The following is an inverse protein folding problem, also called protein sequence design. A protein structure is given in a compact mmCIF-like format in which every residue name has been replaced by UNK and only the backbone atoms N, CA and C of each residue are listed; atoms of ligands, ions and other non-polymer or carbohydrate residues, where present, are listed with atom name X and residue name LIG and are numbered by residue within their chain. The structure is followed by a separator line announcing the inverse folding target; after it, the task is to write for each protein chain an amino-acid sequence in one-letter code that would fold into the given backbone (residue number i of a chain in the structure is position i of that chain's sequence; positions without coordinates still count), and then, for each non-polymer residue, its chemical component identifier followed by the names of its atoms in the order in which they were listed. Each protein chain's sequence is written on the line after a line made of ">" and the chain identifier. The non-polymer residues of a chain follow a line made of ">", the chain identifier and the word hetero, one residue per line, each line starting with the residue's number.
data_IF_937272788268
#
_entry.id   IF_937272788268
#
_cell.length_a   1.000
_cell.length_b   1.000
_cell.length_c   1.000
_cell.angle_alpha   90.00
_cell.angle_beta   90.00
_cell.angle_gamma   90.00
#
_symmetry.space_group_name_H-M   'P 1'
#
loop_
_entity.id
_entity.type
_entity.pdbx_description
1 polymer ?
#
# COMPACT_ATOMS: atom_id res chain seq x y z
N UNK A 1 33.37 44.20 -13.73
CA UNK A 1 32.10 43.93 -12.38
C UNK A 1 30.81 43.08 -12.91
N UNK A 2 30.24 44.02 -14.05
CA UNK A 2 28.72 44.10 -14.90
C UNK A 2 29.11 42.11 -14.74
N UNK A 3 30.21 41.49 -15.47
CA UNK A 3 29.99 40.28 -15.18
C UNK A 3 29.62 39.33 -14.18
N UNK A 4 30.66 39.65 -13.44
CA UNK A 4 30.97 38.91 -11.81
C UNK A 4 28.98 38.77 -11.48
N UNK A 5 28.62 40.04 -11.37
CA UNK A 5 27.17 40.20 -11.39
C UNK A 5 26.04 39.68 -12.06
N UNK A 6 26.45 39.28 -13.07
CA UNK A 6 25.29 38.57 -14.20
C UNK A 6 25.38 37.09 -13.32
N UNK A 7 26.60 36.72 -13.34
CA UNK A 7 26.84 35.21 -12.99
C UNK A 7 26.36 35.07 -11.84
N UNK A 8 26.49 35.76 -10.97
CA UNK A 8 26.13 35.77 -9.22
C UNK A 8 24.67 35.32 -9.27
N UNK A 9 23.42 36.13 -10.44
CA UNK A 9 22.06 36.40 -10.46
C UNK A 9 21.76 35.17 -10.87
N UNK A 10 22.53 34.60 -12.34
CA UNK A 10 22.16 33.50 -12.33
C UNK A 10 21.99 32.36 -11.65
N UNK A 11 23.72 32.36 -11.25
CA UNK A 11 23.60 31.07 -9.79
C UNK A 11 22.25 30.98 -8.98
N UNK A 12 22.14 32.42 -8.72
CA UNK A 12 20.78 32.45 -7.22
C UNK A 12 19.89 32.21 -8.24
N UNK A 13 19.34 32.84 -9.17
CA UNK A 13 17.94 31.71 -9.89
C UNK A 13 18.02 30.63 -10.01
N UNK A 14 19.24 29.56 -10.20
CA UNK A 14 18.60 28.74 -10.63
C UNK A 14 18.87 27.63 -9.10
N UNK A 15 19.46 28.26 -7.97
CA UNK A 15 19.46 27.52 -6.36
C UNK A 15 17.44 27.84 -6.43
N UNK A 16 17.16 28.58 -6.57
CA UNK A 16 15.77 29.41 -6.11
C UNK A 16 14.93 28.46 -6.64
N UNK A 17 14.99 28.15 -8.13
CA UNK A 17 14.10 27.23 -8.68
C UNK A 17 14.75 25.78 -8.22
N UNK A 18 15.79 24.80 -7.70
CA UNK A 18 15.57 23.79 -7.24
C UNK A 18 15.51 24.05 -6.13
N UNK A 19 15.13 24.66 -5.47
CA UNK A 19 14.67 24.57 -3.82
C UNK A 19 12.94 24.86 -4.00
N UNK A 20 12.69 25.66 -5.07
CA UNK A 20 11.57 25.84 -5.16
C UNK A 20 11.07 24.13 -5.85
N UNK A 21 11.20 23.45 -6.55
CA UNK A 21 11.32 22.47 -7.22
C UNK A 21 10.44 21.01 -5.85
N UNK A 22 12.04 21.42 -5.29
CA UNK A 22 12.27 20.57 -4.16
C UNK A 22 10.96 20.24 -2.75
N UNK A 23 10.77 21.68 -2.51
CA UNK A 23 9.54 21.88 -1.85
C UNK A 23 8.33 21.90 -2.13
N UNK A 24 8.11 22.22 -3.54
CA UNK A 24 6.64 21.61 -4.28
C UNK A 24 6.59 19.73 -4.33
N UNK A 25 7.30 19.23 -4.24
CA UNK A 25 7.64 18.03 -4.04
C UNK A 25 6.73 17.60 -2.66
N UNK A 26 7.49 18.40 -1.73
CA UNK A 26 7.22 18.27 0.16
C UNK A 26 5.31 18.32 0.17
N UNK A 27 5.22 19.59 -0.51
CA UNK A 27 3.60 20.45 -0.50
C UNK A 27 2.82 19.48 -1.07
N UNK A 28 3.30 18.62 -2.15
CA UNK A 28 2.14 18.23 -3.57
C UNK A 28 1.99 16.63 -2.97
N UNK A 29 3.00 15.99 -2.31
CA UNK A 29 2.87 14.65 -1.75
C UNK A 29 1.85 14.76 -1.05
N UNK A 30 0.37 14.12 -1.11
CA UNK A 30 -0.78 14.38 -0.24
C UNK A 30 -0.26 13.32 0.57
N UNK A 31 -0.08 13.26 2.22
CA UNK A 31 -0.31 12.03 3.03
C UNK A 31 -1.75 11.67 2.45
N UNK A 32 -1.72 11.03 1.56
CA UNK A 32 -3.50 10.51 1.34
C UNK A 32 -3.35 9.76 2.43
N UNK A 33 -3.72 10.35 3.71
CA UNK A 33 -4.55 9.37 4.27
C UNK A 33 -5.85 9.30 4.14
N UNK A 34 -5.65 7.92 3.24
CA UNK A 34 -7.01 7.08 3.45
C UNK A 34 -7.66 7.42 4.34
N UNK A 35 -8.85 8.22 5.19
CA UNK A 35 -9.62 7.75 6.26
C UNK A 35 -10.10 6.08 5.98
N UNK A 36 -9.68 5.35 6.10
CA UNK A 36 -10.31 4.06 5.91
C UNK A 36 -11.72 4.75 6.87
N UNK A 37 -12.83 4.54 6.31
CA UNK A 37 -13.99 4.74 7.03
C UNK A 37 -14.33 3.00 7.59
N UNK A 38 -14.05 2.87 8.14
CA UNK A 38 -14.11 0.67 8.58
C UNK A 38 -15.36 1.58 9.18
N UNK A 39 -16.37 0.66 8.43
CA UNK A 39 -17.78 0.68 9.01
C UNK A 39 -17.48 -0.63 9.97
N UNK A 40 -17.88 -0.05 11.65
CA UNK A 40 -17.36 -0.67 12.70
C UNK A 40 -18.38 -2.15 12.57
N UNK A 41 -18.36 -3.09 11.82
CA UNK A 41 -18.21 -4.18 12.12
C UNK A 41 -17.36 -4.08 12.78
N UNK A 42 -17.54 -4.17 14.63
CA UNK A 42 -16.19 -4.45 15.18
C UNK A 42 -15.96 -6.14 14.69
N UNK A 43 -15.53 -6.83 14.09
CA UNK A 43 -14.91 -8.39 13.48
C UNK A 43 -14.70 -8.54 15.33
N UNK A 44 -15.27 -9.84 15.78
CA UNK A 44 -14.39 -10.10 16.61
C UNK A 44 -13.16 -10.01 17.13
N UNK A 45 -12.55 -9.45 18.00
CA UNK A 45 -11.54 -8.90 18.27
C UNK A 45 -10.22 -10.57 18.14
N UNK A 46 -10.02 -10.42 16.99
CA UNK A 46 -9.25 -11.63 16.69
C UNK A 46 -7.61 -11.55 17.19
N UNK A 47 -7.76 -13.41 17.53
CA UNK A 47 -6.70 -13.13 18.38
C UNK A 47 -5.24 -12.82 17.80
N UNK A 48 -4.09 -12.64 17.83
CA UNK A 48 -3.01 -12.47 17.35
C UNK A 48 -2.38 -13.87 16.68
N UNK A 49 -2.81 -15.00 16.81
CA UNK A 49 -2.75 -16.33 16.24
C UNK A 49 -3.42 -16.09 14.74
N UNK A 50 -4.70 -15.62 14.86
CA UNK A 50 -5.34 -15.52 13.38
C UNK A 50 -4.81 -14.32 12.96
N UNK A 51 -4.63 -13.13 13.43
CA UNK A 51 -4.05 -12.18 12.37
C UNK A 51 -2.50 -12.53 11.61
N UNK A 52 -2.08 -13.76 12.39
CA UNK A 52 -0.75 -14.10 11.70
C UNK A 52 -1.01 -15.43 10.62
N UNK A 53 -2.20 -15.88 11.08
CA UNK A 53 -2.76 -16.62 9.97
C UNK A 53 -3.09 -16.19 8.62
N UNK A 54 -3.76 -14.90 8.93
CA UNK A 54 -4.28 -13.77 8.01
C UNK A 54 -3.50 -13.71 6.84
N UNK A 55 -2.32 -13.03 7.82
CA UNK A 55 -1.08 -12.42 7.49
C UNK A 55 -0.35 -13.30 6.25
N UNK A 56 0.03 -14.95 6.79
CA UNK A 56 0.28 -16.10 5.65
C UNK A 56 -0.24 -16.04 4.82
N UNK A 57 -1.44 -16.36 4.36
CA UNK A 57 -2.19 -16.38 3.20
C UNK A 57 -2.24 -15.15 2.57
N UNK A 58 -2.45 -14.00 3.05
CA UNK A 58 -1.99 -12.70 2.30
C UNK A 58 -0.66 -12.85 1.29
N UNK A 59 0.26 -13.29 2.08
CA UNK A 59 1.64 -13.57 2.09
C UNK A 59 1.81 -14.04 0.74
N UNK A 60 1.33 -15.48 0.72
CA UNK A 60 1.53 -16.56 -0.10
C UNK A 60 0.94 -16.50 -1.24
N UNK A 61 -0.39 -15.56 -1.57
CA UNK A 61 -0.92 -14.90 -2.86
C UNK A 61 -0.43 -14.16 -3.24
N UNK A 62 0.44 -13.45 -2.23
CA UNK A 62 1.43 -12.07 -3.45
C UNK A 62 2.18 -12.86 -3.91
N UNK A 63 3.27 -13.94 -2.81
CA UNK A 63 4.09 -14.45 -3.63
C UNK A 63 3.89 -16.06 -4.94
N UNK A 64 2.79 -16.00 -4.71
CA UNK A 64 2.61 -16.92 -5.95
C UNK A 64 1.73 -16.27 -6.85
N UNK A 65 1.50 -15.01 -7.39
CA UNK A 65 0.32 -14.46 -7.84
C UNK A 65 1.13 -13.22 -8.50
N UNK A 66 2.13 -12.88 -7.84
CA UNK A 66 2.45 -10.96 -8.41
C UNK A 66 3.21 -10.87 -9.08
N UNK A 67 3.61 -10.69 -10.55
CA UNK A 67 4.07 -11.16 -11.55
C UNK A 67 5.46 -10.23 -11.26
N UNK A 68 5.67 -9.20 -10.26
CA UNK A 68 6.87 -8.18 -10.42
C UNK A 68 7.55 -8.05 -9.32
N UNK A 69 7.70 -9.27 -8.50
CA UNK A 69 8.46 -9.33 -7.30
C UNK A 69 9.75 -9.24 -7.75
N UNK A 70 10.57 -9.69 -9.17
CA UNK A 70 12.13 -10.23 -9.22
C UNK A 70 12.31 -8.38 -10.11
N UNK A 71 11.32 -7.82 -10.52
CA UNK A 71 11.23 -6.06 -10.85
C UNK A 71 11.74 -5.58 -9.87
N UNK A 72 11.35 -5.58 -8.01
CA UNK A 72 11.58 -4.31 -7.53
C UNK A 72 13.09 -4.79 -6.92
N UNK A 73 13.80 -6.13 -6.69
CA UNK A 73 14.83 -6.03 -6.50
C UNK A 73 15.74 -5.57 -7.55
N UNK A 74 15.62 -5.43 -8.74
CA UNK A 74 16.31 -4.94 -9.89
C UNK A 74 15.98 -3.37 -10.12
N UNK A 75 14.88 -2.96 -9.25
CA UNK A 75 14.80 -1.52 -9.55
C UNK A 75 15.07 -0.40 -8.53
N UNK A 76 14.29 -1.29 -7.38
CA UNK A 76 14.65 -0.42 -5.95
C UNK A 76 15.72 -1.08 -4.93
N UNK A 77 16.41 -2.50 -5.45
CA UNK A 77 17.72 -3.00 -4.52
C UNK A 77 17.26 -3.93 -3.28
N UNK A 78 15.97 -3.74 -3.21
CA UNK A 78 14.95 -5.07 -2.15
C UNK A 78 14.11 -6.11 -2.69
N UNK A 79 13.84 -7.29 -2.06
CA UNK A 79 13.30 -8.20 -2.15
C UNK A 79 12.28 -7.85 -1.35
N UNK A 80 11.13 -8.44 -1.76
CA UNK A 80 9.70 -7.93 -0.59
C UNK A 80 9.72 -8.92 0.09
N UNK A 81 10.09 -10.43 -0.92
CA UNK A 81 9.76 -12.18 -0.12
C UNK A 81 10.83 -11.84 1.47
N UNK A 82 12.08 -10.88 1.73
CA UNK A 82 12.56 -10.56 2.57
C UNK A 82 11.80 -10.10 3.88
N UNK A 83 10.77 -9.12 3.53
CA UNK A 83 9.99 -8.49 4.42
C UNK A 83 8.79 -9.31 5.37
N UNK A 84 9.05 -10.76 4.90
CA UNK A 84 7.63 -11.47 5.83
C UNK A 84 7.93 -11.30 7.22
N UNK A 85 9.14 -11.53 7.78
CA UNK A 85 9.50 -11.65 9.30
C UNK A 85 9.31 -10.15 9.83
N UNK A 86 9.85 -9.24 8.97
CA UNK A 86 9.22 -7.36 9.58
C UNK A 86 7.75 -7.45 9.75
N UNK A 87 6.86 -7.94 9.24
CA UNK A 87 5.62 -7.64 8.86
C UNK A 87 5.20 -8.75 10.19
N UNK A 88 5.69 -10.02 10.48
CA UNK A 88 5.24 -10.34 10.97
C UNK A 88 5.50 -10.26 13.13
N UNK A 89 7.01 -9.42 13.05
CA UNK A 89 7.14 -8.87 14.13
C UNK A 89 6.08 -7.62 14.51
N UNK A 90 5.67 -7.12 13.29
CA UNK A 90 5.02 -5.87 13.26
C UNK A 90 3.56 -5.91 13.85
N UNK A 91 2.74 -7.13 13.35
CA UNK A 91 1.75 -7.76 13.50
C UNK A 91 1.66 -8.13 15.05
N UNK A 92 2.51 -8.92 15.22
CA UNK A 92 2.88 -9.50 17.47
C UNK A 92 2.65 -7.64 17.83
N UNK A 93 3.12 -7.00 17.57
CA UNK A 93 2.67 -5.59 18.28
C UNK A 93 1.77 -4.97 18.06
N UNK A 94 0.64 -5.67 17.46
CA UNK A 94 -1.28 -4.89 17.01
C UNK A 94 -1.94 -5.11 18.16
N UNK A 95 -2.20 -4.37 18.79
CA UNK A 95 -3.71 -4.19 19.85
C UNK A 95 -5.17 -4.64 19.48
N UNK A 96 -5.27 -4.43 18.24
CA UNK A 96 -6.10 -3.67 17.32
C UNK A 96 -6.47 -4.37 15.40
N UNK A 97 -8.03 -4.73 15.69
CA UNK A 97 -8.02 -4.89 13.92
C UNK A 97 -7.61 -4.18 12.90
N UNK A 98 -7.69 -3.02 13.66
CA UNK A 98 -6.98 -1.09 13.01
C UNK A 98 -5.83 -1.15 12.25
N UNK A 99 -4.76 -1.72 13.57
CA UNK A 99 -3.45 -1.39 13.72
C UNK A 99 -2.61 -3.19 12.60
N UNK A 100 -3.43 -3.88 12.82
CA UNK A 100 -3.20 -5.22 11.63
C UNK A 100 -3.81 -4.69 10.32
N UNK A 101 -4.82 -4.00 10.04
CA UNK A 101 -5.21 -3.69 8.83
C UNK A 101 -3.83 -2.63 8.64
N UNK A 102 -3.50 -2.11 9.11
CA UNK A 102 -2.44 -0.73 9.22
C UNK A 102 -1.05 -1.74 8.78
N UNK A 103 -0.99 -2.44 9.19
CA UNK A 103 0.39 -3.54 8.68
C UNK A 103 0.35 -4.07 7.25
N UNK A 104 -0.75 -4.91 6.69
CA UNK A 104 -1.58 -5.32 5.59
C UNK A 104 -1.35 -4.19 4.81
N UNK A 105 -1.49 -3.05 4.47
CA UNK A 105 -1.98 -1.61 4.18
C UNK A 105 -0.53 -1.53 3.94
N UNK A 106 0.47 -1.14 4.61
CA UNK A 106 2.16 -1.46 4.37
C UNK A 106 2.88 -2.81 3.66
N UNK A 107 2.33 -3.29 4.14
CA UNK A 107 3.03 -4.33 3.30
C UNK A 107 2.96 -4.62 1.49
N UNK A 108 1.30 -4.28 1.26
CA UNK A 108 0.97 -4.25 -0.20
C UNK A 108 1.18 -2.86 -0.74
N UNK A 109 1.77 -1.82 0.20
CA UNK A 109 2.40 -0.83 -0.19
C UNK A 109 3.94 -0.56 -0.53
N UNK A 110 4.77 -1.28 -0.19
CA UNK A 110 5.97 -1.98 -0.04
C UNK A 110 6.17 -3.03 -1.38
N UNK A 111 4.70 -3.18 -2.10
CA UNK A 111 5.04 -3.57 -3.75
C UNK A 111 4.96 -2.42 -4.42
N UNK A 112 5.04 -1.56 -4.16
CA UNK A 112 4.57 -0.25 -5.07
C UNK A 112 4.45 -0.29 -6.59
N UNK A 113 2.68 -0.68 -6.60
CA UNK A 113 2.49 -0.66 -7.58
C UNK A 113 0.90 -0.36 -7.09
N UNK A 114 0.60 1.02 -7.93
CA UNK A 114 -0.85 1.77 -7.55
C UNK A 114 -1.97 0.31 -8.16
N UNK A 115 -2.10 -0.16 -8.46
CA UNK A 115 -3.32 -1.40 -9.13
C UNK A 115 -2.97 -2.60 -8.03
N UNK A 116 -2.17 -2.19 -7.17
CA UNK A 116 -2.52 -3.43 -6.31
C UNK A 116 -2.81 -2.93 -4.36
N UNK A 117 -4.10 -2.96 -4.67
CA UNK A 117 -4.33 -2.52 -3.33
C UNK A 117 -5.30 -3.47 -2.54
N UNK A 118 -5.43 -3.29 -1.46
CA UNK A 118 -6.44 -3.82 -0.17
C UNK A 118 -7.83 -3.64 -0.23
N UNK A 119 -9.26 -3.94 -0.37
CA UNK A 119 -10.30 -3.10 -1.03
C UNK A 119 -10.56 -2.94 0.60
N UNK A 120 -10.96 -1.86 0.62
CA UNK A 120 -11.58 -1.84 2.06
C UNK A 120 -13.18 -2.55 2.53
N UNK A 121 -13.67 -2.75 3.12
CA UNK A 121 -14.75 -3.67 3.41
C UNK A 121 -16.33 -2.63 2.81
N UNK A 122 -16.40 -1.22 2.64
CA UNK A 122 -17.39 -0.83 2.73
C UNK A 122 -17.17 -0.45 0.98
N UNK A 123 -15.98 -0.90 -0.04
CA UNK A 123 -16.62 -0.87 -1.36
C UNK A 123 -16.34 -2.37 -1.53
N UNK A 124 -15.87 -3.53 -0.77
CA UNK A 124 -16.61 -4.72 -1.10
C UNK A 124 -17.91 -4.69 -2.01
N UNK A 125 -19.12 -4.61 -1.80
CA UNK A 125 -19.98 -4.98 -2.72
C UNK A 125 -20.16 -3.93 -3.99
N UNK A 126 -18.99 -3.18 -4.10
CA UNK A 126 -19.12 -2.00 -5.65
C UNK A 126 -18.14 -3.20 -6.53
N UNK A 127 -16.73 -3.49 -5.82
CA UNK A 127 -15.89 -4.45 -6.73
C UNK A 127 -16.52 -5.77 -6.75
N UNK A 128 -17.29 -6.18 -6.10
CA UNK A 128 -18.17 -7.39 -5.63
C UNK A 128 -18.76 -7.68 -7.37
N UNK A 129 -19.93 -6.41 -7.16
CA UNK A 129 -20.54 -6.54 -8.15
C UNK A 129 -19.99 -6.21 -9.72
N UNK A 130 -18.67 -5.09 -9.48
CA UNK A 130 -18.50 -4.37 -10.98
C UNK A 130 -17.03 -5.99 -11.81
N UNK A 131 -17.21 -6.87 -10.41
CA UNK A 131 -16.02 -8.03 -10.97
C UNK A 131 -17.59 -9.16 -11.53
N UNK A 132 -18.59 -9.20 -11.07
CA UNK A 132 -19.44 -9.88 -11.17
C UNK A 132 -20.41 -9.81 -12.33
N UNK A 133 -20.89 -8.15 -12.59
CA UNK A 133 -21.35 -7.78 -13.76
C UNK A 133 -20.40 -8.83 -15.11
N UNK A 134 -18.76 -8.82 -14.89
CA UNK A 134 -18.23 -9.64 -16.07
C UNK A 134 -17.90 -10.54 -15.82
N UNK A 135 -18.16 -11.47 -14.77
CA UNK A 135 -17.61 -12.87 -15.04
C UNK A 135 -18.75 -13.53 -13.40
N UNK A 136 -19.99 -13.74 -14.03
CA UNK A 136 -21.17 -14.17 -12.92
C UNK A 136 -20.56 -15.74 -12.71
N UNK A 137 -19.91 -16.23 -13.34
CA UNK A 137 -19.41 -17.48 -12.66
C UNK A 137 -18.81 -17.91 -11.17
N UNK A 138 -17.97 -16.84 -11.50
CA UNK A 138 -16.89 -17.15 -10.14
C UNK A 138 -17.21 -16.01 -8.64
N UNK A 139 -17.86 -15.41 -9.04
CA UNK A 139 -18.79 -14.64 -7.31
C UNK A 139 -20.06 -15.53 -6.57
N UNK A 140 -20.50 -16.65 -7.80
CA UNK A 140 -21.96 -16.92 -6.83
C UNK A 140 -21.00 -18.27 -6.43
N UNK A 141 -19.71 -18.88 -7.14
CA UNK A 141 -19.30 -19.70 -6.42
C UNK A 141 -18.33 -19.52 -4.94
N UNK A 142 -18.52 -18.31 -4.87
CA UNK A 142 -17.47 -17.90 -3.76
C UNK A 142 -18.04 -17.92 -2.30
N UNK A 143 -19.53 -17.01 -2.68
CA UNK A 143 -20.54 -17.03 -2.04
C UNK A 143 -21.70 -17.57 -1.14
N UNK A 144 -21.62 -19.19 -2.21
CA UNK A 144 -22.05 -20.31 -1.78
C UNK A 144 -20.38 -21.27 -1.01
N UNK A 145 -19.91 -21.23 -1.00
CA UNK A 145 -18.72 -21.99 -0.36
C UNK A 145 -18.55 -21.08 0.87
N UNK A 146 -19.03 -20.12 1.34
CA UNK A 146 -19.05 -19.66 2.61
C UNK A 146 -20.37 -19.05 3.31
N UNK A 147 -20.94 -20.13 3.18
CA UNK A 147 -22.37 -20.83 4.31
C UNK A 147 -22.83 -21.83 4.29
#
# INVERSE_FOLDING_TARGET
>A
MRKKTITVISILSVTIIVFSTILSVFIIQPRYDFPLALTSVEPQDMGIKERIEDFKFFYNVIKENYPYLTLKQRTHGFNWLNLKEYFIDKIEQTDSNEEFLEVLSEAITALQNLHCAIIPYEFFEYYAQLYSEHNMGALLKFLQMNK
#
